data_IF_102087080998
#
_entry.id   IF_102087080998
#
_cell.length_a   1.000
_cell.length_b   1.000
_cell.length_c   1.000
_cell.angle_alpha   90.00
_cell.angle_beta   90.00
_cell.angle_gamma   90.00
#
_symmetry.space_group_name_H-M   'P 1'
#
loop_
_entity.id
_entity.type
_entity.pdbx_description
1 polymer ?
#
# COMPACT_ATOMS: atom_id res chain seq x y z
N UNK A 1 -39.96 -34.51 -19.40
CA UNK A 1 -38.88 -34.40 -18.03
C UNK A 1 -37.58 -34.44 -18.36
N UNK A 2 -37.08 -33.17 -19.50
CA UNK A 2 -35.87 -33.27 -19.82
C UNK A 2 -35.00 -32.05 -18.72
N UNK A 3 -34.42 -32.72 -17.94
CA UNK A 3 -33.09 -32.06 -17.07
C UNK A 3 -32.02 -30.84 -18.13
N UNK A 4 -32.22 -29.93 -17.93
CA UNK A 4 -31.22 -29.17 -18.79
C UNK A 4 -30.00 -28.72 -17.69
N UNK A 5 -28.60 -29.24 -17.82
CA UNK A 5 -27.52 -28.87 -16.67
C UNK A 5 -26.90 -27.61 -17.35
N UNK A 6 -27.38 -26.52 -16.28
CA UNK A 6 -26.56 -25.25 -17.48
C UNK A 6 -25.00 -25.49 -16.39
N UNK A 7 -24.08 -25.38 -17.38
CA UNK A 7 -22.84 -25.28 -17.99
C UNK A 7 -22.28 -23.73 -17.43
N UNK A 8 -21.56 -23.65 -15.79
CA UNK A 8 -21.13 -22.86 -15.25
C UNK A 8 -19.87 -22.94 -16.21
N UNK A 9 -19.86 -21.54 -17.15
CA UNK A 9 -19.18 -20.85 -17.80
C UNK A 9 -17.93 -20.91 -16.92
N UNK A 10 -16.29 -21.50 -17.25
CA UNK A 10 -15.28 -21.36 -16.34
C UNK A 10 -14.77 -20.11 -17.37
N UNK A 11 -14.56 -19.20 -17.33
CA UNK A 11 -13.57 -18.02 -17.04
C UNK A 11 -12.58 -18.24 -16.96
N UNK A 12 -11.42 -18.60 -18.06
CA UNK A 12 -10.39 -19.46 -18.03
C UNK A 12 -9.12 -17.89 -17.18
N UNK A 13 -9.09 -18.35 -16.25
CA UNK A 13 -7.52 -17.79 -15.64
C UNK A 13 -6.79 -17.58 -16.46
N UNK A 14 -6.63 -16.19 -17.09
CA UNK A 14 -5.64 -15.61 -17.47
C UNK A 14 -4.01 -16.06 -17.11
N UNK A 15 -3.18 -16.76 -17.32
CA UNK A 15 -1.55 -17.38 -17.28
C UNK A 15 -1.02 -16.08 -16.25
N UNK A 16 -1.02 -16.29 -15.00
CA UNK A 16 -0.01 -15.55 -14.18
C UNK A 16 1.29 -15.11 -14.40
N UNK A 17 1.08 -13.91 -14.56
CA UNK A 17 2.57 -13.25 -15.39
C UNK A 17 3.48 -13.42 -13.85
N UNK A 18 4.67 -13.42 -14.44
CA UNK A 18 5.92 -13.79 -13.43
C UNK A 18 5.37 -12.36 -12.50
N UNK A 19 5.25 -12.02 -11.45
CA UNK A 19 4.87 -10.71 -10.94
C UNK A 19 6.36 -10.06 -10.76
N UNK A 20 6.28 -8.66 -11.81
CA UNK A 20 7.69 -7.82 -11.55
C UNK A 20 7.78 -6.78 -10.29
N UNK A 21 8.89 -6.52 -10.03
CA UNK A 21 8.66 -5.62 -9.01
C UNK A 21 8.38 -4.12 -9.22
N UNK A 22 7.69 -3.67 -8.94
CA UNK A 22 7.54 -2.17 -8.57
C UNK A 22 8.59 -1.67 -8.15
N UNK A 23 9.29 -0.82 -8.59
CA UNK A 23 10.40 0.24 -8.11
C UNK A 23 9.96 1.33 -8.10
N UNK A 24 9.73 1.70 -6.77
CA UNK A 24 9.72 3.14 -6.26
C UNK A 24 10.60 4.24 -6.32
N UNK A 25 10.27 5.76 -6.16
CA UNK A 25 11.31 6.41 -6.24
C UNK A 25 11.49 6.63 -4.69
N UNK A 26 12.56 7.09 -4.10
CA UNK A 26 12.85 7.60 -2.79
C UNK A 26 11.71 8.47 -2.48
N UNK A 27 11.32 8.06 -1.00
CA UNK A 27 10.17 9.36 -0.09
C UNK A 27 10.88 10.54 0.09
N UNK A 28 10.13 11.55 -0.63
CA UNK A 28 10.31 12.71 -0.02
C UNK A 28 9.97 13.04 1.52
N UNK A 29 11.23 13.10 2.20
CA UNK A 29 11.16 13.52 3.97
C UNK A 29 11.01 14.89 4.03
N UNK A 30 10.98 15.79 3.26
CA UNK A 30 11.08 17.38 3.76
C UNK A 30 10.20 17.53 3.18
N UNK A 31 9.93 18.77 3.83
CA UNK A 31 8.33 19.78 3.25
C UNK A 31 7.05 19.51 3.78
N UNK A 32 5.96 19.88 2.84
CA UNK A 32 4.59 19.04 3.13
C UNK A 32 3.62 20.06 4.14
N UNK A 33 2.47 20.04 4.88
CA UNK A 33 2.05 20.40 5.72
C UNK A 33 2.74 20.46 7.10
N UNK A 34 2.15 21.14 8.34
CA UNK A 34 2.84 20.98 9.71
C UNK A 34 2.01 19.54 10.25
N UNK A 35 2.38 18.96 11.11
CA UNK A 35 1.66 18.03 11.56
C UNK A 35 0.37 18.37 12.44
N UNK A 36 -0.04 19.78 13.19
CA UNK A 36 -0.82 20.25 13.12
C UNK A 36 -2.04 20.96 12.32
N UNK A 37 -1.71 21.08 11.07
CA UNK A 37 -2.84 21.41 9.91
C UNK A 37 -2.77 20.24 9.43
N UNK A 38 -2.04 19.04 9.50
CA UNK A 38 -2.36 17.78 8.83
C UNK A 38 -3.72 17.33 9.92
N UNK A 39 -2.93 17.28 11.18
CA UNK A 39 -4.38 16.99 12.25
C UNK A 39 -5.89 17.57 12.51
N UNK A 40 -6.03 19.26 11.94
CA UNK A 40 -6.92 20.17 11.94
C UNK A 40 -7.87 19.38 10.93
N UNK A 41 -7.16 19.17 9.35
CA UNK A 41 -7.60 19.00 8.14
C UNK A 41 -8.23 17.32 8.07
N UNK A 42 -7.80 16.68 9.15
CA UNK A 42 -8.31 15.03 8.71
C UNK A 42 -9.11 14.98 9.36
N UNK A 43 -9.91 14.03 7.58
CA UNK A 43 -11.10 13.64 7.95
C UNK A 43 -10.87 12.63 7.17
N UNK A 44 -12.04 11.46 7.17
CA UNK A 44 -12.51 10.38 6.36
C UNK A 44 -13.16 10.85 5.01
N UNK A 45 -12.92 10.77 3.84
CA UNK A 45 -13.66 10.93 2.45
C UNK A 45 -13.78 9.67 1.73
N UNK A 46 -15.06 9.63 1.49
CA UNK A 46 -15.59 8.65 0.47
C UNK A 46 -16.10 8.84 -0.89
N UNK A 47 -15.25 10.14 -1.50
CA UNK A 47 -15.21 9.99 -3.19
C UNK A 47 -14.06 10.17 -3.47
N UNK A 48 -13.63 9.66 -4.25
CA UNK A 48 -12.40 9.36 -5.09
C UNK A 48 -12.19 9.59 -6.08
N UNK A 49 -10.89 10.32 -7.07
CA UNK A 49 -11.28 10.24 -8.07
C UNK A 49 -10.39 9.07 -8.75
N UNK A 50 -10.92 8.84 -10.05
CA UNK A 50 -10.26 7.60 -10.95
C UNK A 50 -9.19 8.13 -11.32
N UNK A 51 -8.35 9.26 -11.39
CA UNK A 51 -6.98 9.23 -11.62
C UNK A 51 -6.17 8.65 -10.72
N UNK A 52 -5.30 7.81 -11.30
CA UNK A 52 -3.87 7.30 -10.85
C UNK A 52 -3.02 8.16 -10.52
N UNK A 53 -2.55 7.69 -9.16
CA UNK A 53 -1.69 8.29 -7.77
C UNK A 53 -0.39 7.75 -8.56
N UNK A 54 0.51 9.40 -8.74
CA UNK A 54 1.60 9.35 -9.06
C UNK A 54 2.77 8.29 -8.31
N UNK A 55 3.53 7.90 -8.99
CA UNK A 55 4.34 6.78 -8.46
C UNK A 55 5.19 7.85 -7.17
N UNK A 56 5.62 8.69 -7.32
CA UNK A 56 6.28 9.74 -6.15
C UNK A 56 5.34 9.66 -4.96
N UNK A 57 3.84 10.03 -4.88
CA UNK A 57 3.14 10.51 -4.15
C UNK A 57 2.85 8.66 -3.67
N UNK A 58 2.52 7.31 -3.90
CA UNK A 58 2.32 6.15 -3.94
C UNK A 58 4.09 6.15 -2.45
N UNK A 59 5.34 6.52 -3.00
CA UNK A 59 6.43 6.29 -2.84
C UNK A 59 6.18 6.81 -1.28
N UNK A 60 5.92 8.11 -1.39
CA UNK A 60 5.59 8.69 0.25
C UNK A 60 4.58 8.38 1.37
N UNK A 61 3.78 7.75 0.63
CA UNK A 61 2.13 7.26 1.73
C UNK A 61 2.83 6.18 1.78
N UNK A 62 3.32 5.34 1.08
CA UNK A 62 4.04 3.79 1.48
C UNK A 62 5.14 4.21 2.95
N UNK A 63 5.46 4.72 2.53
CA UNK A 63 6.85 5.28 3.65
C UNK A 63 6.13 6.08 5.26
N UNK A 64 5.15 6.88 4.67
CA UNK A 64 4.69 7.26 5.58
C UNK A 64 4.09 6.46 6.81
N UNK A 65 3.34 5.59 5.63
CA UNK A 65 2.70 4.27 6.33
C UNK A 65 3.19 3.39 7.74
N UNK A 66 4.43 2.75 6.98
CA UNK A 66 5.14 1.83 7.42
C UNK A 66 6.51 1.14 6.76
N UNK A 67 6.96 3.09 6.57
CA UNK A 67 8.84 3.19 5.89
C UNK A 67 9.47 2.71 7.29
N UNK A 68 10.85 2.81 6.60
CA UNK A 68 11.78 2.45 7.12
C UNK A 68 12.26 4.31 7.52
N UNK A 69 12.46 4.29 8.93
CA UNK A 69 13.14 5.88 9.13
C UNK A 69 15.05 5.32 10.00
N UNK A 70 14.64 4.22 10.10
CA UNK A 70 16.04 4.61 11.22
C UNK A 70 16.66 3.07 10.75
N UNK A 71 17.73 3.16 10.37
CA UNK A 71 18.47 2.13 9.59
C UNK A 71 18.90 0.90 10.87
N UNK A 72 19.30 1.39 12.05
CA UNK A 72 19.66 1.26 13.02
C UNK A 72 18.81 0.87 14.46
N UNK A 73 17.38 -0.25 14.79
CA UNK A 73 17.10 -0.10 16.06
C UNK A 73 16.93 -1.24 16.62
N UNK A 74 16.31 -1.63 17.57
CA UNK A 74 16.16 -2.49 18.86
C UNK A 74 16.40 -4.00 18.01
N UNK A 75 16.84 -4.45 18.65
CA UNK A 75 17.03 -6.11 18.61
C UNK A 75 17.16 -6.24 17.08
N UNK A 76 18.47 -5.58 16.46
CA UNK A 76 19.09 -6.05 15.11
C UNK A 76 18.33 -5.45 13.56
N UNK A 77 17.25 -4.78 14.24
CA UNK A 77 15.87 -4.90 13.42
C UNK A 77 16.15 -3.12 12.87
N UNK A 78 15.44 -2.62 11.77
CA UNK A 78 15.52 -1.47 11.35
C UNK A 78 14.67 -0.50 11.68
N UNK A 79 14.30 0.42 12.23
CA UNK A 79 13.30 1.13 13.12
C UNK A 79 12.19 1.58 11.51
N UNK A 80 10.67 1.43 12.20
CA UNK A 80 9.74 1.81 10.80
C UNK A 80 9.10 3.70 11.41
N UNK A 81 8.36 4.00 10.71
CA UNK A 81 7.76 5.06 10.41
C UNK A 81 6.54 4.80 11.67
N UNK A 82 5.70 4.12 11.52
CA UNK A 82 4.75 3.54 12.70
C UNK A 82 5.49 2.64 13.87
N UNK A 83 5.06 3.00 14.94
CA UNK A 83 5.18 1.79 15.96
C UNK A 83 4.62 0.61 16.00
N UNK A 84 5.53 -0.85 16.68
CA UNK A 84 4.82 -2.23 16.97
C UNK A 84 5.40 -2.15 18.13
N UNK A 85 4.93 -3.46 18.89
CA UNK A 85 5.20 -4.25 20.48
C UNK A 85 6.25 -4.79 20.34
N UNK A 86 7.49 -4.38 21.04
CA UNK A 86 8.84 -4.61 20.83
C UNK A 86 9.68 -5.05 19.30
N UNK A 87 9.09 -3.74 18.55
CA UNK A 87 9.54 -4.00 17.20
C UNK A 87 9.26 -5.18 16.53
N UNK A 88 8.23 -5.95 16.68
CA UNK A 88 7.60 -7.13 16.12
C UNK A 88 8.11 -7.23 14.63
N UNK A 89 7.43 -5.87 13.81
CA UNK A 89 6.77 -5.72 12.61
C UNK A 89 6.07 -6.29 12.16
N UNK A 90 4.89 -7.17 12.94
CA UNK A 90 4.12 -7.75 12.27
C UNK A 90 2.59 -7.48 11.15
N UNK A 91 2.86 -6.36 10.95
CA UNK A 91 2.09 -5.66 9.76
C UNK A 91 2.35 -5.73 8.30
N UNK A 92 1.65 -5.88 7.57
CA UNK A 92 2.44 -5.87 6.29
C UNK A 92 0.96 -4.90 5.28
N UNK A 93 2.08 -4.52 4.23
CA UNK A 93 0.78 -3.46 3.24
C UNK A 93 1.00 -4.10 2.15
N UNK A 94 -0.70 -3.76 1.83
CA UNK A 94 -0.85 -4.64 0.60
C UNK A 94 -1.73 -3.46 -0.08
N UNK A 95 -1.08 -3.17 -1.18
CA UNK A 95 -1.45 -2.24 -2.37
C UNK A 95 -2.36 -3.14 -3.73
N UNK A 96 -3.64 -2.93 -3.51
CA UNK A 96 -4.59 -2.96 -4.50
C UNK A 96 -4.52 -2.24 -5.90
N UNK A 97 -3.92 -2.48 -7.00
CA UNK A 97 -3.66 -1.52 -8.28
C UNK A 97 -5.04 -2.45 -9.14
N UNK A 98 -4.98 -1.55 -9.97
CA UNK A 98 -5.96 -1.91 -11.24
C UNK A 98 -5.08 -3.12 -12.04
N UNK A 99 -3.86 -2.73 -12.38
CA UNK A 99 -2.97 -3.61 -12.84
C UNK A 99 -2.75 -5.32 -12.08
N UNK A 100 -3.06 -5.36 -10.89
CA UNK A 100 -3.02 -6.58 -9.84
C UNK A 100 -1.68 -6.44 -8.80
#
# INVERSE_FOLDING_TARGET
MAGATSAVGQEAAKPKAALQPITLPKPQTDGGKSVLAALWERRTNRKISEKKLPLQMLSNLLWAAFGVNREKGSFSKPGRTAASASNSQEIDLYVAMPEG
#
